data_IF_251733664601
#
_entry.id   IF_251733664601
#
_cell.length_a   1.000
_cell.length_b   1.000
_cell.length_c   1.000
_cell.angle_alpha   90.00
_cell.angle_beta   90.00
_cell.angle_gamma   90.00
#
_symmetry.space_group_name_H-M   'P 1'
#
loop_
_entity.id
_entity.type
_entity.pdbx_description
1 polymer ?
#
# COMPACT_ATOMS: atom_id res chain seq x y z
N UNK A 1 -33.49 -5.23 1.67
CA UNK A 1 -32.16 -5.20 2.74
C UNK A 1 -30.91 -5.81 1.85
N UNK A 2 -30.81 -6.69 0.58
CA UNK A 2 -30.19 -7.32 -0.14
C UNK A 2 -29.23 -5.88 -1.04
N UNK A 3 -30.18 -6.02 -1.53
CA UNK A 3 -29.56 -4.81 -2.63
C UNK A 3 -29.20 -2.89 -1.77
N UNK A 4 -29.78 -2.77 -1.13
CA UNK A 4 -29.35 -1.50 -0.03
C UNK A 4 -27.85 -1.84 0.44
N UNK A 5 -27.69 -2.97 1.00
CA UNK A 5 -26.18 -3.76 1.43
C UNK A 5 -25.21 -3.68 0.17
N UNK A 6 -25.70 -4.34 -0.49
CA UNK A 6 -24.46 -4.52 -2.38
C UNK A 6 -24.44 -2.99 -2.31
N UNK A 7 -25.40 -1.87 -2.25
CA UNK A 7 -24.93 -0.86 -2.38
C UNK A 7 -24.34 -0.22 -1.89
N UNK A 8 -23.93 -0.18 -0.65
CA UNK A 8 -23.05 0.00 0.45
C UNK A 8 -22.02 -0.31 0.29
N UNK A 9 -21.76 -1.83 -0.21
CA UNK A 9 -20.97 -2.16 -0.54
C UNK A 9 -20.03 -2.23 -1.31
N UNK A 10 -20.77 -1.22 -2.65
CA UNK A 10 -20.28 -0.80 -3.59
C UNK A 10 -19.61 0.69 -3.91
N UNK A 11 -20.68 1.04 -2.74
CA UNK A 11 -20.05 2.57 -2.18
C UNK A 11 -19.03 2.73 -1.63
N UNK A 12 -18.68 1.49 -0.37
CA UNK A 12 -17.09 1.66 0.49
C UNK A 12 -15.95 1.43 -0.65
N UNK A 13 -16.16 0.63 -1.94
CA UNK A 13 -15.30 0.28 -2.96
C UNK A 13 -14.73 0.90 -4.46
N UNK A 14 -15.68 2.16 -4.33
CA UNK A 14 -15.33 3.53 -4.90
C UNK A 14 -14.97 4.44 -4.09
N UNK A 15 -13.90 5.15 -4.23
CA UNK A 15 -13.25 6.04 -3.53
C UNK A 15 -13.76 7.05 -4.01
N UNK A 16 -14.72 8.07 -3.78
CA UNK A 16 -15.56 8.82 -4.30
C UNK A 16 -15.41 9.77 -5.01
N UNK A 17 -15.94 10.09 -6.80
CA UNK A 17 -16.35 11.08 -7.12
C UNK A 17 -17.95 11.87 -6.37
N UNK A 18 -17.45 12.67 -5.56
CA UNK A 18 -18.09 13.54 -4.69
C UNK A 18 -17.33 14.98 -5.17
N UNK A 19 -17.24 15.94 -5.87
CA UNK A 19 -17.19 17.25 -6.07
C UNK A 19 -18.43 17.79 -6.35
N UNK A 20 -19.21 18.53 -5.57
CA UNK A 20 -20.30 18.86 -5.86
C UNK A 20 -20.49 20.46 -7.03
N UNK A 21 -21.80 20.27 -7.49
CA UNK A 21 -21.65 21.53 -8.16
C UNK A 21 -22.09 22.89 -7.71
N UNK A 22 -21.71 24.06 -8.51
CA UNK A 22 -22.35 25.52 -7.65
C UNK A 22 -21.48 26.16 -7.01
N UNK A 23 -20.70 26.89 -7.71
CA UNK A 23 -20.19 28.37 -7.14
C UNK A 23 -20.06 29.32 -8.90
N UNK A 24 -20.73 29.73 -9.03
CA UNK A 24 -20.77 30.72 -10.12
C UNK A 24 -21.02 32.23 -9.46
N UNK A 25 -20.65 32.94 -10.32
CA UNK A 25 -20.17 34.79 -9.49
C UNK A 25 -19.02 34.88 -8.80
N UNK A 26 -17.70 35.41 -9.63
CA UNK A 26 -17.77 37.22 -9.31
C UNK A 26 -16.39 37.08 -10.67
N UNK A 27 -17.62 37.97 -11.44
CA UNK A 27 -16.49 39.33 -12.05
C UNK A 27 -15.83 38.91 -13.05
N UNK A 28 -17.08 38.94 -14.49
CA UNK A 28 -16.19 39.22 -15.68
C UNK A 28 -15.09 40.84 -15.89
N UNK A 29 -14.88 41.19 -16.56
CA UNK A 29 -14.10 41.88 -17.15
C UNK A 29 -12.59 42.93 -16.35
N UNK A 30 -11.47 42.58 -16.69
CA UNK A 30 -10.99 44.04 -17.97
C UNK A 30 -9.72 43.14 -18.70
N UNK A 31 -10.07 43.24 -20.05
CA UNK A 31 -9.46 43.66 -21.29
C UNK A 31 -8.64 45.37 -21.19
N UNK A 32 -7.67 45.33 -20.58
CA UNK A 32 -6.74 46.89 -20.77
C UNK A 32 -5.66 46.84 -19.79
N UNK A 33 -4.41 46.17 -20.06
CA UNK A 33 -2.88 47.04 -20.29
C UNK A 33 -1.70 46.39 -21.38
N UNK A 34 -2.35 46.46 -22.66
CA UNK A 34 -1.31 47.06 -23.58
C UNK A 34 -0.94 48.68 -23.32
N UNK A 35 0.05 48.62 -23.40
CA UNK A 35 0.52 50.35 -23.65
C UNK A 35 0.74 51.03 -22.88
N UNK A 36 1.42 50.92 -21.62
CA UNK A 36 2.15 51.99 -21.10
C UNK A 36 4.24 51.54 -21.40
N UNK A 37 4.26 52.81 -21.92
CA UNK A 37 5.88 53.18 -21.72
C UNK A 37 7.29 52.23 -23.44
N UNK A 38 6.63 52.48 -23.80
CA UNK A 38 7.84 53.21 -24.97
C UNK A 38 7.55 54.58 -25.06
N UNK A 39 8.95 55.29 -24.82
CA UNK A 39 9.36 56.69 -25.34
C UNK A 39 9.76 57.59 -24.05
N UNK A 40 11.44 57.51 -23.59
CA UNK A 40 11.89 58.38 -23.75
C UNK A 40 13.05 58.45 -24.04
N UNK A 41 13.45 59.20 -25.22
CA UNK A 41 14.64 59.61 -25.91
C UNK A 41 15.88 60.41 -24.66
N UNK A 42 16.98 60.02 -25.06
CA UNK A 42 17.87 60.10 -24.70
C UNK A 42 19.58 60.95 -24.72
N UNK A 43 20.41 61.46 -25.42
CA UNK A 43 22.46 60.62 -25.29
C UNK A 43 22.29 61.66 -24.16
N UNK A 44 23.94 61.48 -23.79
CA UNK A 44 24.81 62.14 -23.36
C UNK A 44 25.63 61.90 -21.80
N UNK A 45 26.33 61.58 -21.42
CA UNK A 45 27.56 61.63 -20.65
C UNK A 45 27.42 61.58 -19.34
N UNK A 46 28.28 60.83 -19.00
CA UNK A 46 29.18 60.59 -17.72
C UNK A 46 28.48 60.46 -15.99
N UNK A 47 29.42 59.62 -15.37
CA UNK A 47 29.29 59.09 -13.69
C UNK A 47 29.36 58.54 -13.20
N UNK A 48 30.41 57.12 -12.51
CA UNK A 48 29.96 55.98 -12.41
C UNK A 48 28.83 55.65 -11.28
N UNK A 49 28.76 54.42 -11.06
CA UNK A 49 28.61 53.89 -10.02
C UNK A 49 28.47 51.90 -10.29
N UNK A 50 28.94 51.42 -10.10
CA UNK A 50 29.33 49.87 -9.49
C UNK A 50 27.93 49.53 -9.36
N UNK A 51 27.22 48.34 -10.24
CA UNK A 51 26.27 47.88 -9.58
C UNK A 51 26.62 46.31 -10.23
N UNK A 52 27.16 45.22 -9.16
CA UNK A 52 27.48 43.75 -9.62
C UNK A 52 25.91 43.23 -9.90
N UNK A 53 25.62 42.59 -10.65
CA UNK A 53 24.77 41.79 -10.68
C UNK A 53 24.98 40.67 -10.35
N UNK A 54 23.95 40.25 -8.94
CA UNK A 54 24.55 38.59 -8.84
C UNK A 54 24.44 37.71 -9.53
N UNK A 55 25.87 37.03 -9.70
CA UNK A 55 25.52 36.02 -11.00
C UNK A 55 24.85 34.65 -9.50
N UNK A 56 23.75 34.32 -10.25
CA UNK A 56 22.91 33.14 -9.28
C UNK A 56 23.24 31.65 -9.58
N UNK A 57 24.52 31.64 -8.80
CA UNK A 57 25.13 30.02 -9.36
C UNK A 57 24.04 29.45 -9.00
N UNK A 58 23.39 28.41 -9.81
CA UNK A 58 23.01 26.98 -9.96
C UNK A 58 24.15 26.07 -9.32
N UNK A 59 24.82 26.49 -8.12
CA UNK A 59 25.52 25.40 -7.36
C UNK A 59 24.79 24.30 -6.39
N UNK A 60 24.50 23.40 -7.58
CA UNK A 60 23.91 22.46 -6.18
C UNK A 60 24.86 21.87 -4.91
N UNK A 61 24.44 22.21 -3.89
CA UNK A 61 24.84 21.87 -2.85
C UNK A 61 25.17 20.45 -2.43
N UNK A 62 26.71 20.38 -2.50
CA UNK A 62 27.01 19.07 -2.60
C UNK A 62 27.02 18.63 -0.85
N UNK A 63 26.75 17.17 -0.80
CA UNK A 63 26.61 16.96 0.91
C UNK A 63 28.50 16.59 1.44
N UNK A 64 28.17 17.04 2.61
CA UNK A 64 29.88 16.80 3.62
C UNK A 64 30.29 15.22 3.87
N UNK A 65 28.92 14.34 3.63
CA UNK A 65 29.64 13.37 3.63
C UNK A 65 28.39 11.85 3.02
N UNK A 66 29.21 10.82 2.69
CA UNK A 66 28.87 10.05 1.84
C UNK A 66 27.45 8.93 2.42
N UNK A 67 26.45 8.95 1.38
CA UNK A 67 25.25 8.12 1.93
C UNK A 67 26.00 6.60 1.61
N UNK A 68 26.24 5.85 2.72
CA UNK A 68 27.12 4.46 3.18
C UNK A 68 25.76 3.67 3.81
N UNK A 69 25.21 2.44 3.27
CA UNK A 69 24.73 1.43 4.56
C UNK A 69 26.36 0.63 4.57
N UNK A 70 25.95 0.29 5.96
CA UNK A 70 26.92 -0.70 6.49
C UNK A 70 27.05 -1.94 6.07
N UNK A 71 28.24 -2.22 5.39
CA UNK A 71 28.24 -3.94 5.27
C UNK A 71 27.30 -4.99 5.60
N UNK A 72 27.89 -5.30 7.03
CA UNK A 72 26.80 -6.01 8.45
C UNK A 72 25.50 -5.72 8.00
N UNK A 73 24.80 -4.23 7.61
CA UNK A 73 23.47 -4.79 7.64
C UNK A 73 22.59 -4.73 6.26
N UNK A 74 23.58 -4.97 5.36
CA UNK A 74 23.34 -5.66 3.61
C UNK A 74 22.95 -7.21 4.34
N UNK A 75 24.27 -7.17 4.99
CA UNK A 75 24.32 -9.24 5.19
C UNK A 75 23.15 -9.77 5.96
N UNK A 76 22.69 -8.85 6.74
CA UNK A 76 21.59 -8.89 8.19
C UNK A 76 20.27 -9.20 7.19
N UNK A 77 19.88 -7.49 6.54
CA UNK A 77 18.54 -7.08 5.68
C UNK A 77 18.63 -8.49 5.13
N UNK A 78 19.39 -9.12 4.17
CA UNK A 78 19.21 -10.32 2.94
C UNK A 78 18.86 -11.23 4.13
N UNK A 79 19.75 -11.84 5.00
CA UNK A 79 19.06 -12.97 5.42
C UNK A 79 18.22 -13.16 6.00
N UNK A 80 17.45 -11.66 6.60
CA UNK A 80 16.12 -11.54 6.84
C UNK A 80 15.16 -11.66 5.92
N UNK A 81 15.47 -11.27 4.96
CA UNK A 81 14.40 -10.67 3.18
C UNK A 81 14.36 -12.36 3.45
N UNK A 82 15.33 -13.39 3.06
CA UNK A 82 15.35 -14.77 3.00
C UNK A 82 14.48 -16.03 3.57
N UNK A 83 14.44 -15.09 5.12
CA UNK A 83 13.93 -15.94 6.00
C UNK A 83 12.42 -15.91 5.73
N UNK A 84 12.19 -14.71 5.68
CA UNK A 84 10.84 -14.13 4.85
C UNK A 84 10.43 -14.68 4.14
N UNK A 85 11.26 -14.52 2.34
CA UNK A 85 10.45 -15.31 1.34
C UNK A 85 10.30 -16.65 1.68
N UNK A 86 11.01 -17.65 2.38
CA UNK A 86 10.75 -18.60 2.30
C UNK A 86 9.43 -19.16 3.15
N UNK A 87 9.46 -18.71 4.53
CA UNK A 87 8.30 -18.59 5.35
C UNK A 87 6.98 -18.24 4.54
N UNK A 88 7.34 -17.26 4.03
CA UNK A 88 6.05 -16.66 3.37
C UNK A 88 5.67 -17.60 2.09
N UNK A 89 6.33 -18.10 1.73
CA UNK A 89 5.79 -19.19 0.30
C UNK A 89 5.15 -20.23 0.38
N UNK A 90 6.06 -21.26 1.57
CA UNK A 90 5.73 -22.04 1.94
C UNK A 90 4.34 -22.14 2.69
N UNK A 91 4.09 -21.00 4.15
CA UNK A 91 3.01 -20.73 4.29
C UNK A 91 1.57 -20.43 3.56
N UNK A 92 1.51 -19.35 2.36
CA UNK A 92 0.53 -19.26 1.98
C UNK A 92 0.26 -20.21 0.65
N UNK A 93 1.12 -20.63 0.48
CA UNK A 93 0.91 -21.93 -0.58
C UNK A 93 0.66 -23.29 0.11
N UNK A 94 1.28 -23.37 1.45
CA UNK A 94 -0.01 -24.41 2.43
C UNK A 94 -0.87 -24.25 2.34
N UNK A 95 -1.40 -23.00 2.78
CA UNK A 95 -2.48 -22.47 2.98
C UNK A 95 -3.59 -22.56 1.87
N UNK A 96 -3.45 -21.96 0.63
CA UNK A 96 -3.94 -22.48 -0.48
C UNK A 96 -4.53 -23.77 -0.96
N UNK A 97 -3.33 -25.02 -0.86
CA UNK A 97 -3.34 -26.17 -0.89
C UNK A 97 -4.06 -26.79 0.30
N UNK A 98 -4.25 -26.29 1.51
CA UNK A 98 -5.02 -26.84 2.24
C UNK A 98 -7.20 -26.14 2.10
N UNK A 99 -6.99 -25.26 1.39
CA UNK A 99 -8.37 -24.57 1.12
C UNK A 99 -9.36 -25.44 -0.12
N UNK A 100 -7.90 -25.98 -0.81
CA UNK A 100 -7.95 -26.41 -2.53
C UNK A 100 -8.55 -27.43 -2.18
N UNK A 101 -8.03 -28.42 -1.67
CA UNK A 101 -7.88 -30.00 -1.09
C UNK A 101 -9.20 -30.45 -0.06
N UNK A 102 -9.70 -29.43 1.10
CA UNK A 102 -10.62 -30.03 1.54
C UNK A 102 -12.01 -29.36 1.03
N UNK A 103 -12.69 -30.42 0.48
CA UNK A 103 -14.09 -29.54 0.08
C UNK A 103 -15.17 -28.78 1.56
N UNK A 104 -15.03 -29.38 2.69
CA UNK A 104 -15.20 -28.53 3.92
C UNK A 104 -14.92 -27.12 4.04
N UNK A 105 -13.70 -26.68 3.76
CA UNK A 105 -12.75 -25.78 3.48
C UNK A 105 -13.53 -24.42 2.54
N UNK A 106 -14.20 -25.13 1.50
CA UNK A 106 -14.86 -23.98 -0.04
C UNK A 106 -16.14 -23.37 0.58
N UNK A 107 -15.47 -22.45 1.36
CA UNK A 107 -16.90 -21.61 1.57
C UNK A 107 -16.63 -19.80 1.43
N UNK A 108 -17.26 -19.22 1.18
CA UNK A 108 -16.90 -16.97 0.55
C UNK A 108 -15.98 -17.23 1.24
N UNK A 109 -15.98 -16.91 2.67
CA UNK A 109 -15.12 -16.34 3.97
C UNK A 109 -13.47 -16.93 3.62
N UNK A 110 -13.61 -18.34 3.17
CA UNK A 110 -12.50 -18.99 2.76
C UNK A 110 -11.48 -18.63 1.68
N UNK A 111 -12.24 -18.30 0.44
CA UNK A 111 -11.96 -17.88 -0.46
C UNK A 111 -11.83 -16.75 -0.93
N UNK A 112 -11.56 -15.68 -0.43
CA UNK A 112 -11.22 -14.48 0.27
C UNK A 112 -9.76 -13.85 0.89
N UNK A 113 -9.86 -15.69 1.86
CA UNK A 113 -8.55 -16.13 2.23
C UNK A 113 -7.87 -16.74 1.56
N UNK A 114 -8.10 -17.30 0.68
CA UNK A 114 -7.30 -17.66 -0.54
C UNK A 114 -7.47 -16.44 -1.66
N UNK A 115 -8.10 -15.72 -2.14
CA UNK A 115 -8.02 -14.44 -2.44
C UNK A 115 -6.24 -13.82 -1.98
N UNK A 116 -6.56 -13.40 -0.87
CA UNK A 116 -5.21 -12.61 0.41
C UNK A 116 -4.25 -13.76 0.41
N UNK A 117 -4.09 -14.74 0.41
CA UNK A 117 -2.74 -16.24 -0.08
C UNK A 117 -2.38 -15.78 -1.23
N UNK A 118 -3.11 -15.53 -2.54
CA UNK A 118 -2.33 -15.41 -4.21
C UNK A 118 -1.89 -13.84 -4.01
N UNK A 119 -2.80 -13.16 -3.48
CA UNK A 119 -2.28 -11.71 -3.19
C UNK A 119 -0.56 -11.46 -3.00
N UNK A 120 -0.39 -12.57 -1.49
CA UNK A 120 0.71 -12.46 -0.89
C UNK A 120 2.17 -12.95 -1.37
N UNK A 121 1.70 -14.11 -2.28
CA UNK A 121 2.59 -14.64 -2.99
C UNK A 121 3.01 -13.86 -4.40
N UNK A 122 2.14 -13.21 -5.01
CA UNK A 122 2.57 -12.42 -5.73
C UNK A 122 3.38 -11.19 -5.12
N UNK A 123 2.89 -10.68 -4.36
CA UNK A 123 4.04 -9.18 -3.28
C UNK A 123 5.40 -10.09 -3.58
N UNK A 124 5.31 -11.25 -2.21
CA UNK A 124 6.50 -11.36 -1.99
C UNK A 124 7.24 -12.23 -3.02
N UNK A 125 6.99 -12.59 -4.02
CA UNK A 125 7.99 -13.49 -5.44
C UNK A 125 8.47 -11.90 -6.14
N UNK A 126 7.72 -10.81 -6.26
CA UNK A 126 8.06 -9.86 -6.57
C UNK A 126 8.99 -8.86 -6.26
N UNK A 127 8.59 -8.44 -4.23
CA UNK A 127 8.85 -7.78 -4.13
C UNK A 127 10.45 -8.11 -3.23
N UNK A 128 10.69 -9.31 -2.69
CA UNK A 128 12.08 -9.61 -2.05
C UNK A 128 13.22 -9.36 -3.24
N UNK A 129 12.68 -10.17 -4.05
CA UNK A 129 14.59 -10.46 -5.20
C UNK A 129 14.65 -8.97 -5.42
N UNK A 130 13.93 -8.25 -5.53
CA UNK A 130 14.19 -6.89 -6.13
C UNK A 130 14.67 -6.42 -5.27
N UNK A 131 14.02 -5.71 -3.96
CA UNK A 131 14.67 -5.28 -3.08
C UNK A 131 16.21 -6.41 -2.66
N UNK A 132 16.30 -7.33 -2.26
CA UNK A 132 17.73 -7.59 -2.30
C UNK A 132 18.88 -7.05 -3.22
N UNK A 133 18.12 -7.32 -4.58
CA UNK A 133 19.20 -7.09 -5.60
C UNK A 133 19.25 -5.25 -5.72
N UNK A 134 18.19 -4.57 -5.38
CA UNK A 134 19.16 -3.53 -4.98
C UNK A 134 19.90 -3.36 -3.91
N UNK A 135 19.23 -3.85 -2.81
CA UNK A 135 20.25 -3.34 -1.45
C UNK A 135 21.96 -4.11 -2.27
N UNK A 136 21.91 -5.02 -2.72
CA UNK A 136 23.23 -5.68 -3.17
C UNK A 136 23.85 -4.94 -4.29
N UNK A 137 23.35 -4.81 -5.62
CA UNK A 137 23.81 -4.38 -6.49
C UNK A 137 23.77 -3.03 -6.83
N UNK A 138 23.57 -2.03 -5.62
CA UNK A 138 23.14 -0.87 -6.07
C UNK A 138 22.79 -0.42 -7.45
N UNK A 139 22.00 -0.65 -8.35
CA UNK A 139 21.71 -0.41 -9.73
C UNK A 139 20.33 -1.86 -10.04
N UNK A 140 19.45 -1.05 -11.01
CA UNK A 140 18.40 -1.60 -11.71
C UNK A 140 18.65 -2.49 -11.99
N UNK A 141 18.18 -3.73 -12.06
CA UNK A 141 18.42 -5.11 -12.88
C UNK A 141 18.08 -4.67 -14.51
N UNK A 142 19.29 -5.70 -15.55
CA UNK A 142 18.91 -5.29 -16.70
C UNK A 142 18.70 -4.07 -17.31
N UNK A 143 19.00 -2.66 -16.88
CA UNK A 143 18.63 -1.27 -16.58
C UNK A 143 19.10 -1.05 -18.64
N UNK A 144 19.80 -1.76 -18.98
CA UNK A 144 20.56 -1.23 -20.50
C UNK A 144 19.85 -2.14 -21.22
N UNK A 145 18.32 -2.89 -20.78
CA UNK A 145 18.16 -3.67 -21.60
C UNK A 145 16.31 -3.62 -22.04
N UNK A 146 15.74 -3.30 -22.91
CA UNK A 146 13.90 -3.13 -23.34
C UNK A 146 13.61 -3.86 -22.28
N UNK A 147 13.91 -5.37 -21.47
CA UNK A 147 13.45 -6.15 -20.49
C UNK A 147 13.34 -5.51 -19.10
N UNK A 148 14.26 -4.87 -18.83
CA UNK A 148 15.20 -3.89 -17.78
C UNK A 148 13.82 -2.84 -17.50
N UNK A 149 13.49 -1.90 -18.97
CA UNK A 149 12.57 -1.19 -18.77
C UNK A 149 11.17 -1.54 -18.64
N UNK A 150 10.21 -2.83 -19.23
CA UNK A 150 9.64 -3.09 -18.99
C UNK A 150 9.06 -3.70 -17.36
N UNK A 151 10.03 -4.05 -17.21
CA UNK A 151 10.45 -4.75 -15.47
C UNK A 151 9.72 -3.21 -14.69
N UNK A 152 10.67 -2.22 -14.45
CA UNK A 152 10.92 -0.66 -14.02
C UNK A 152 9.41 -0.56 -14.25
N UNK A 153 8.42 -0.79 -15.12
CA UNK A 153 6.46 -0.54 -15.09
C UNK A 153 6.09 -1.40 -14.33
N UNK A 154 6.59 -2.74 -14.48
CA UNK A 154 5.56 -3.83 -14.44
C UNK A 154 5.61 -4.26 -13.12
N UNK A 155 7.19 -3.86 -12.01
CA UNK A 155 7.43 -4.08 -11.00
C UNK A 155 6.52 -3.77 -9.60
N UNK A 156 6.71 -2.04 -9.94
CA UNK A 156 6.15 -1.30 -9.22
C UNK A 156 4.35 -1.45 -9.08
N UNK A 157 4.22 -1.44 -10.47
CA UNK A 157 2.67 -1.77 -10.37
C UNK A 157 2.24 -2.69 -9.77
N UNK A 158 2.53 -4.35 -10.29
CA UNK A 158 2.08 -5.12 -9.79
C UNK A 158 2.16 -5.55 -7.98
N UNK A 159 3.22 -4.96 -7.52
CA UNK A 159 3.61 -4.73 -6.06
C UNK A 159 2.57 -4.04 -5.15
N UNK A 160 1.84 -2.70 -5.68
CA UNK A 160 0.59 -1.57 -5.55
C UNK A 160 -0.41 -2.88 -5.73
N UNK A 161 -0.38 -3.14 -6.73
CA UNK A 161 -1.69 -4.26 -7.34
C UNK A 161 -1.90 -5.22 -5.83
N UNK A 162 -0.91 -6.05 -5.65
CA UNK A 162 -1.09 -6.61 -4.43
C UNK A 162 -0.97 -6.19 -3.54
N UNK A 163 -0.43 -5.40 -2.58
CA UNK A 163 -0.77 -4.43 -1.49
C UNK A 163 -2.32 -4.33 -1.72
N UNK A 164 -2.69 -3.45 -2.66
CA UNK A 164 -4.43 -2.99 -3.17
C UNK A 164 -5.23 -4.49 -2.66
N UNK A 165 -5.01 -5.77 -3.59
CA UNK A 165 -5.70 -7.46 -3.20
C UNK A 165 -5.76 -7.21 -1.69
N UNK A 166 -4.33 -7.11 -0.90
CA UNK A 166 -4.41 -7.48 0.60
C UNK A 166 -5.11 -6.65 1.51
N UNK A 167 -5.40 -5.30 1.05
CA UNK A 167 -5.94 -4.17 2.18
C UNK A 167 -7.62 -4.53 1.77
N UNK A 168 -8.03 -4.44 0.26
CA UNK A 168 -9.36 -4.74 0.46
C UNK A 168 -10.11 -6.22 0.23
N UNK A 169 -9.31 -7.16 0.81
CA UNK A 169 -9.59 -8.59 1.30
C UNK A 169 -9.45 -8.52 2.87
N UNK A 170 -8.72 -7.64 3.34
CA UNK A 170 -8.90 -7.43 4.76
C UNK A 170 -10.42 -6.97 5.26
N UNK A 171 -10.66 -5.46 4.72
CA UNK A 171 -11.69 -5.14 4.88
C UNK A 171 -13.32 -5.85 4.34
N UNK A 172 -13.24 -6.74 3.15
CA UNK A 172 -14.01 -7.64 2.65
C UNK A 172 -14.43 -8.85 3.86
N UNK A 173 -13.43 -9.22 4.90
CA UNK A 173 -13.56 -9.85 5.14
C UNK A 173 -13.93 -9.77 6.76
N UNK A 174 -13.45 -8.57 7.10
CA UNK A 174 -14.10 -7.76 8.05
C UNK A 174 -15.69 -7.48 8.04
N UNK A 175 -16.01 -6.99 6.99
CA UNK A 175 -17.62 -6.79 6.51
C UNK A 175 -18.36 -8.21 6.17
N UNK A 176 -17.50 -9.16 5.90
CA UNK A 176 -18.23 -10.63 6.03
C UNK A 176 -18.55 -11.28 7.50
N UNK A 177 -17.84 -10.58 8.22
CA UNK A 177 -17.79 -11.17 9.80
C UNK A 177 -19.08 -10.44 10.22
N UNK A 178 -19.25 -9.17 10.17
CA UNK A 178 -19.91 -8.56 10.73
C UNK A 178 -21.22 -8.81 10.04
N UNK A 179 -21.84 -9.13 8.72
CA UNK A 179 -22.82 -9.74 8.09
C UNK A 179 -22.91 -10.86 8.65
N UNK A 180 -22.09 -11.77 8.80
CA UNK A 180 -22.25 -13.06 9.15
C UNK A 180 -22.85 -13.43 10.99
N UNK A 181 -22.87 -12.13 11.73
CA UNK A 181 -23.36 -11.70 12.93
C UNK A 181 -24.56 -10.95 13.08
N UNK A 182 -24.99 -10.21 11.91
CA UNK A 182 -26.06 -9.10 11.56
C UNK A 182 -27.31 -10.25 11.08
N UNK A 183 -26.51 -11.21 10.12
CA UNK A 183 -27.77 -11.84 9.27
C UNK A 183 -27.79 -13.11 10.15
N UNK A 184 -28.80 -13.27 10.41
CA UNK A 184 -29.29 -15.07 11.38
C UNK A 184 -29.73 -15.78 10.53
N UNK A 185 -30.55 -15.29 9.19
CA UNK A 185 -30.77 -16.42 8.06
C UNK A 185 -29.94 -17.05 7.00
N UNK A 186 -28.73 -16.38 7.00
CA UNK A 186 -27.83 -16.78 6.29
C UNK A 186 -26.87 -17.98 6.68
N UNK A 187 -27.95 -19.05 5.57
CA UNK A 187 -27.39 -20.65 5.59
C UNK A 187 -25.82 -20.61 4.91
N UNK A 188 -24.96 -20.74 5.55
CA UNK A 188 -23.41 -21.06 4.80
C UNK A 188 -23.67 -22.40 4.52
N UNK A 189 -23.69 -22.49 3.30
CA UNK A 189 -23.99 -23.84 2.33
C UNK A 189 -22.81 -23.75 1.76
N UNK A 190 -22.41 -25.41 1.79
CA UNK A 190 -20.90 -25.61 1.13
C UNK A 190 -21.39 -25.08 -0.31
N UNK A 191 -20.18 -24.38 -0.70
CA UNK A 191 -19.53 -23.87 -2.03
C UNK A 191 -19.33 -22.04 -1.97
N UNK A 192 -18.71 -21.71 -2.87
CA UNK A 192 -18.15 -20.34 -2.99
C UNK A 192 -19.45 -20.00 -3.56
N UNK A 193 -20.32 -18.81 -3.23
CA UNK A 193 -21.99 -18.10 -3.83
C UNK A 193 -20.95 -17.09 -4.87
N UNK A 194 -21.89 -17.39 -5.87
CA UNK A 194 -21.32 -16.17 -6.92
C UNK A 194 -21.13 -14.64 -6.85
N UNK A 195 -22.02 -14.48 -5.45
CA UNK A 195 -21.70 -12.72 -4.89
C UNK A 195 -20.50 -12.92 -4.60
N UNK A 196 -19.70 -13.70 -3.61
CA UNK A 196 -17.77 -13.85 -3.14
C UNK A 196 -17.36 -13.98 -4.79
N UNK A 197 -17.89 -14.87 -5.77
CA UNK A 197 -16.68 -14.70 -6.73
C UNK A 197 -16.52 -13.12 -7.34
N UNK A 198 -17.96 -12.52 -7.54
CA UNK A 198 -17.94 -10.66 -7.75
C UNK A 198 -17.21 -10.23 -7.62
N UNK A 199 -17.37 -10.24 -5.68
CA UNK A 199 -16.64 -9.55 -4.66
C UNK A 199 -14.58 -9.65 -4.71
N UNK A 200 -14.78 -11.06 -4.89
CA UNK A 200 -13.07 -11.42 -5.67
C UNK A 200 -12.63 -10.40 -6.63
N UNK A 201 -13.31 -10.71 -7.95
CA UNK A 201 -13.27 -10.46 -8.63
C UNK A 201 -12.93 -9.02 -9.11
N UNK A 202 -14.02 -7.98 -8.58
CA UNK A 202 -13.73 -6.57 -8.24
C UNK A 202 -12.74 -6.05 -7.06
N UNK A 203 -12.35 -6.77 -6.12
CA UNK A 203 -11.45 -6.59 -5.56
C UNK A 203 -10.12 -6.40 -6.33
N UNK A 204 -9.62 -7.49 -7.27
CA UNK A 204 -8.79 -7.49 -8.22
C UNK A 204 -8.83 -6.62 -9.20
N UNK A 205 -9.35 -6.32 -9.83
CA UNK A 205 -9.39 -5.08 -10.92
C UNK A 205 -9.65 -3.88 -10.25
N UNK A 206 -9.96 -3.68 -9.11
CA UNK A 206 -10.16 -2.15 -8.27
C UNK A 206 -8.29 -1.86 -7.51
N UNK A 207 -7.89 -3.34 -7.29
CA UNK A 207 -6.49 -2.87 -6.97
C UNK A 207 -5.49 -2.60 -8.03
N UNK A 208 -5.86 -3.50 -9.50
CA UNK A 208 -5.11 -3.21 -10.28
C UNK A 208 -4.83 -1.77 -10.93
N UNK A 209 -6.52 -1.03 -11.14
CA UNK A 209 -6.88 0.21 -11.33
C UNK A 209 -6.21 1.23 -10.42
N UNK A 210 -5.80 1.57 -9.56
CA UNK A 210 -5.11 1.85 -8.59
C UNK A 210 -3.80 2.12 -8.70
N UNK A 211 -3.66 1.00 -8.98
CA UNK A 211 -1.99 0.81 -9.02
C UNK A 211 -1.19 1.19 -10.48
N UNK A 212 -2.58 1.69 -11.47
CA UNK A 212 -2.20 2.37 -12.97
C UNK A 212 -0.77 3.71 -13.03
N UNK A 213 -1.30 4.44 -11.84
CA UNK A 213 -0.15 5.06 -12.34
C UNK A 213 1.25 4.96 -11.79
N UNK A 214 1.29 3.78 -11.19
CA UNK A 214 2.60 3.43 -10.72
C UNK A 214 3.57 3.02 -12.50
N UNK A 215 3.03 2.23 -13.26
CA UNK A 215 3.52 1.46 -14.22
C UNK A 215 3.53 2.79 -15.41
N UNK A 216 2.75 4.16 -14.91
CA UNK A 216 2.65 5.10 -16.12
C UNK A 216 4.15 5.59 -15.83
N UNK A 217 4.50 6.23 -14.21
CA UNK A 217 5.44 6.88 -14.13
C UNK A 217 6.68 6.37 -13.45
N UNK A 218 6.68 4.57 -13.34
CA UNK A 218 7.94 4.90 -13.16
C UNK A 218 8.90 4.62 -14.88
N UNK A 219 10.38 5.25 -14.91
CA UNK A 219 10.92 4.64 -15.48
C UNK A 219 12.61 4.49 -15.35
N UNK A 220 13.10 3.69 -16.22
CA UNK A 220 14.69 3.63 -16.05
C UNK A 220 15.24 4.96 -16.33
N UNK A 221 15.93 5.60 -15.39
CA UNK A 221 16.79 6.82 -15.75
C UNK A 221 18.01 6.68 -15.19
N UNK A 222 18.99 7.54 -16.31
CA UNK A 222 20.75 7.55 -15.97
C UNK A 222 20.85 8.66 -15.24
N UNK A 223 21.52 8.37 -14.45
CA UNK A 223 22.10 9.73 -13.66
C UNK A 223 23.76 9.57 -13.58
N UNK A 224 24.42 10.66 -13.68
CA UNK A 224 25.52 10.48 -13.25
C UNK A 224 26.12 11.48 -11.54
N UNK A 225 26.73 10.68 -11.42
CA UNK A 225 27.41 10.99 -9.46
C UNK A 225 28.76 10.67 -9.23
N UNK A 226 29.66 12.07 -9.10
CA UNK A 226 31.37 12.03 -8.97
C UNK A 226 31.63 10.92 -10.29
N UNK A 227 31.06 11.24 -11.36
CA UNK A 227 31.90 11.06 -13.12
C UNK A 227 31.53 9.59 -13.43
N UNK A 228 31.07 9.06 -12.42
CA UNK A 228 30.64 7.50 -12.51
C UNK A 228 28.31 7.58 -13.03
N UNK A 229 28.48 6.72 -13.73
CA UNK A 229 27.30 6.75 -14.24
C UNK A 229 26.09 5.54 -13.64
N UNK A 230 25.22 5.50 -13.28
CA UNK A 230 23.90 4.78 -12.56
C UNK A 230 23.02 5.05 -13.30
N UNK A 231 22.31 3.91 -13.41
CA UNK A 231 20.80 3.76 -13.78
C UNK A 231 19.85 2.63 -12.94
N UNK A 232 18.68 3.74 -12.25
CA UNK A 232 17.71 3.32 -11.46
C UNK A 232 16.38 3.47 -11.90
N UNK A 233 15.71 2.50 -11.37
CA UNK A 233 14.36 2.75 -11.53
C UNK A 233 14.01 3.64 -10.72
N UNK A 234 12.89 4.85 -11.18
CA UNK A 234 12.18 5.74 -10.29
C UNK A 234 11.17 6.25 -10.87
N UNK A 235 10.63 7.05 -10.10
CA UNK A 235 9.35 7.81 -10.80
C UNK A 235 9.60 8.93 -10.75
N UNK A 236 9.36 8.97 -12.34
CA UNK A 236 9.75 10.48 -13.33
C UNK A 236 8.34 11.20 -13.68
N UNK A 237 8.11 12.43 -13.04
CA UNK A 237 6.98 12.81 -13.97
C UNK A 237 7.20 13.51 -15.04
N UNK A 238 6.24 13.01 -16.34
CA UNK A 238 6.39 13.70 -17.55
C UNK A 238 5.15 14.69 -17.97
N UNK A 239 4.41 14.28 -17.06
CA UNK A 239 2.60 15.28 -17.46
C UNK A 239 2.48 15.66 -16.20
N UNK A 240 1.04 16.55 -16.15
CA UNK A 240 1.10 17.79 -14.91
C UNK A 240 0.28 17.02 -14.59
N UNK A 241 -0.37 15.46 -14.61
CA UNK A 241 -1.09 14.60 -13.58
C UNK A 241 0.13 13.56 -12.71
N UNK A 242 0.96 13.40 -13.54
CA UNK A 242 1.99 12.68 -12.59
C UNK A 242 3.37 13.44 -11.54
N UNK A 243 3.04 14.83 -11.98
CA UNK A 243 3.54 15.59 -10.96
C UNK A 243 2.68 15.59 -9.92
N UNK A 244 1.44 16.20 -9.86
CA UNK A 244 0.46 15.95 -8.55
C UNK A 244 0.30 14.42 -7.68
N UNK A 245 0.27 13.33 -8.75
CA UNK A 245 0.34 12.01 -8.25
C UNK A 245 1.55 11.83 -7.39
N UNK A 246 3.00 12.38 -7.84
CA UNK A 246 4.59 12.30 -7.38
C UNK A 246 4.41 12.69 -5.80
N UNK A 247 3.29 14.24 -5.69
CA UNK A 247 3.39 14.63 -4.78
C UNK A 247 2.17 14.44 -3.93
N UNK A 248 0.86 13.42 -4.18
CA UNK A 248 0.14 13.00 -3.24
C UNK A 248 0.23 11.54 -2.81
N UNK A 249 1.38 11.25 -3.64
CA UNK A 249 1.32 9.47 -3.70
C UNK A 249 1.43 9.13 -2.05
N UNK A 250 2.69 9.63 -1.80
CA UNK A 250 2.59 9.01 -0.15
C UNK A 250 1.71 9.20 1.08
N UNK A 251 0.76 10.27 0.95
CA UNK A 251 -0.45 10.29 1.78
C UNK A 251 -1.79 9.36 0.67
N UNK A 252 -1.71 9.49 -0.34
CA UNK A 252 -2.69 8.71 -1.30
C UNK A 252 -2.66 7.12 -0.33
N UNK A 253 -1.55 7.07 -0.78
CA UNK A 253 -0.70 4.97 -0.26
C UNK A 253 -1.28 5.09 1.39
N UNK A 254 -0.88 5.95 2.48
CA UNK A 254 -1.52 6.37 3.54
C UNK A 254 -2.83 6.49 3.80
N UNK A 255 -3.58 7.30 3.68
CA UNK A 255 -4.85 7.20 3.33
C UNK A 255 -5.57 5.82 3.35
N UNK A 256 -5.56 5.41 2.10
CA UNK A 256 -6.05 4.26 1.16
C UNK A 256 -5.31 2.89 1.50
N UNK A 257 -4.59 2.80 1.43
CA UNK A 257 -3.78 1.45 1.81
C UNK A 257 -3.85 1.02 3.20
N UNK A 258 -3.84 1.99 4.12
CA UNK A 258 -3.22 1.91 5.75
C UNK A 258 -4.41 2.63 6.48
N UNK A 259 -5.22 3.76 6.35
CA UNK A 259 -6.17 4.50 7.10
C UNK A 259 -7.90 3.81 6.51
N UNK A 260 -7.97 3.42 5.31
CA UNK A 260 -9.18 2.75 4.88
C UNK A 260 -9.32 1.26 5.65
N UNK A 261 -8.56 0.57 5.63
CA UNK A 261 -8.75 -1.06 6.20
C UNK A 261 -8.40 -1.15 7.66
N UNK A 262 -7.72 -0.12 8.46
CA UNK A 262 -7.87 0.20 9.86
C UNK A 262 -8.96 1.29 10.23
N UNK A 263 -9.87 1.53 9.46
CA UNK A 263 -11.37 2.47 9.57
C UNK A 263 -12.29 1.51 9.45
N UNK A 264 -12.34 0.50 8.19
CA UNK A 264 -13.20 -0.05 7.88
C UNK A 264 -13.37 -1.29 8.74
N UNK A 265 -12.31 -1.74 9.19
CA UNK A 265 -12.23 -2.80 10.41
C UNK A 265 -12.60 -2.52 11.86
N UNK A 266 -12.20 -1.23 12.09
CA UNK A 266 -12.85 -0.52 13.58
C UNK A 266 -14.09 -0.31 13.55
N UNK A 267 -15.07 -0.20 12.34
CA UNK A 267 -15.96 0.08 12.75
C UNK A 267 -16.79 -1.37 11.93
N UNK A 268 -16.56 -1.96 11.60
CA UNK A 268 -17.58 -3.07 11.55
C UNK A 268 -17.28 -3.94 12.33
N UNK A 269 -15.96 -3.75 13.45
CA UNK A 269 -15.81 -5.00 14.35
C UNK A 269 -16.48 -4.06 15.59
N UNK A 270 -17.06 -2.81 16.01
CA UNK A 270 -17.60 -2.09 16.78
C UNK A 270 -18.97 -2.08 16.28
N UNK A 271 -19.50 -2.23 14.94
CA UNK A 271 -21.09 -2.51 15.06
C UNK A 271 -21.36 -3.86 14.87
N UNK A 272 -20.35 -5.32 14.78
CA UNK A 272 -20.34 -6.43 14.93
C UNK A 272 -20.60 -6.59 16.91
N UNK A 273 -19.81 -5.64 17.97
CA UNK A 273 -19.70 -5.85 19.30
C UNK A 273 -20.84 -5.13 19.54
N UNK A 274 -21.67 -3.91 18.91
CA UNK A 274 -22.87 -3.67 19.90
C UNK A 274 -23.60 -4.26 18.91
N UNK A 275 -23.87 -4.75 18.18
CA UNK A 275 -25.11 -5.72 17.53
C UNK A 275 -24.94 -6.69 18.32
N UNK A 276 -23.98 -7.87 18.55
CA UNK A 276 -23.97 -8.63 19.99
C UNK A 276 -24.33 -8.02 21.50
N UNK A 277 -23.90 -7.14 21.57
CA UNK A 277 -24.21 -6.59 22.94
C UNK A 277 -25.52 -5.96 22.93
N UNK A 278 -26.01 -5.63 21.68
CA UNK A 278 -27.72 -5.24 21.66
C UNK A 278 -29.02 -6.25 22.10
N UNK A 279 -28.41 -7.68 21.00
CA UNK A 279 -28.90 -8.74 21.53
C UNK A 279 -29.05 -9.07 22.73
N UNK A 280 -27.48 -9.39 23.48
CA UNK A 280 -27.73 -9.74 24.79
C UNK A 280 -28.40 -9.58 26.04
N UNK A 281 -29.24 -7.96 25.70
CA UNK A 281 -29.92 -7.74 26.73
C UNK A 281 -31.68 -8.55 25.93
N UNK A 282 -31.61 -9.17 25.19
CA UNK A 282 -32.95 -10.07 24.66
C UNK A 282 -33.08 -11.01 25.38
N UNK A 283 -33.94 -11.66 26.16
CA UNK A 283 -33.80 -13.27 27.02
C UNK A 283 -33.49 -14.11 26.12
N UNK A 284 -32.65 -14.09 25.11
CA UNK A 284 -32.82 -15.75 24.74
C UNK A 284 -31.45 -16.31 25.02
N UNK A 285 -32.10 -16.85 26.16
CA UNK A 285 -30.64 -17.81 26.87
C UNK A 285 -29.78 -18.60 26.29
N UNK A 286 -28.68 -18.93 26.52
CA UNK A 286 -27.64 -20.11 26.72
C UNK A 286 -27.45 -20.98 25.08
N UNK A 287 -28.35 -21.07 24.27
CA UNK A 287 -27.87 -21.77 23.01
C UNK A 287 -27.63 -20.22 22.25
N UNK A 288 -27.50 -19.26 22.01
CA UNK A 288 -27.11 -18.52 21.63
C UNK A 288 -25.89 -18.03 21.79
N UNK A 289 -25.09 -18.23 23.00
CA UNK A 289 -23.87 -17.18 23.60
C UNK A 289 -22.99 -18.48 23.21
N UNK A 290 -23.04 -19.74 22.86
CA UNK A 290 -22.57 -20.98 22.32
C UNK A 290 -21.96 -20.30 20.64
N UNK A 291 -23.10 -20.11 19.58
CA UNK A 291 -22.92 -19.77 18.62
C UNK A 291 -22.23 -18.49 18.47
N UNK A 292 -22.69 -17.25 19.28
CA UNK A 292 -21.84 -16.30 19.47
C UNK A 292 -20.18 -15.99 19.86
N UNK A 293 -20.13 -17.01 20.56
CA UNK A 293 -18.56 -17.35 21.09
C UNK A 293 -18.01 -17.36 20.32
N UNK A 294 -18.32 -18.85 19.16
CA UNK A 294 -17.61 -19.31 18.08
C UNK A 294 -17.54 -17.93 16.61
N UNK A 295 -18.84 -17.18 16.96
CA UNK A 295 -18.61 -16.11 15.52
C UNK A 295 -17.76 -14.57 16.24
N UNK A 296 -17.37 -14.21 17.54
CA UNK A 296 -16.45 -13.59 18.50
C UNK A 296 -15.05 -14.36 18.36
N UNK A 297 -14.85 -15.83 18.11
CA UNK A 297 -13.67 -16.46 18.02
C UNK A 297 -13.17 -15.98 16.74
N UNK A 298 -14.09 -16.30 15.75
CA UNK A 298 -14.00 -15.85 14.43
C UNK A 298 -13.60 -14.38 13.84
N UNK A 299 -14.55 -13.41 14.67
CA UNK A 299 -13.74 -12.14 14.38
C UNK A 299 -12.45 -11.35 14.78
N UNK A 300 -12.46 -12.31 15.96
CA UNK A 300 -11.04 -11.49 16.64
C UNK A 300 -9.95 -12.19 15.57
N UNK A 301 -10.05 -13.18 14.76
CA UNK A 301 -9.09 -13.67 14.20
C UNK A 301 -9.05 -12.14 13.03
N UNK A 302 -9.94 -11.90 12.54
CA UNK A 302 -9.86 -10.63 11.48
C UNK A 302 -9.14 -9.52 12.31
N UNK A 303 -9.70 -9.23 13.78
CA UNK A 303 -8.75 -7.85 14.06
C UNK A 303 -7.65 -8.16 14.34
N UNK A 304 -7.26 -9.68 14.45
CA UNK A 304 -5.85 -9.86 14.60
C UNK A 304 -5.04 -9.68 13.95
N UNK A 305 -5.71 -10.07 12.53
CA UNK A 305 -5.11 -9.87 11.43
C UNK A 305 -4.66 -8.41 11.05
N UNK A 306 -5.41 -7.83 11.12
CA UNK A 306 -5.59 -6.02 10.72
C UNK A 306 -4.63 -5.49 12.00
N UNK A 307 -4.63 -6.16 12.96
CA UNK A 307 -3.19 -5.44 13.78
C UNK A 307 -2.12 -5.30 13.24
N UNK A 308 -2.04 -7.01 12.79
CA UNK A 308 -1.02 -7.39 12.48
C UNK A 308 -0.17 -6.22 11.27
N UNK A 309 -1.12 -6.39 10.47
CA UNK A 309 -1.18 -5.61 9.08
C UNK A 309 -0.72 -4.22 9.38
N UNK A 310 -1.15 -3.76 10.84
CA UNK A 310 -1.15 -2.23 11.43
C UNK A 310 0.12 -1.99 11.91
N UNK A 311 0.75 -2.86 12.74
CA UNK A 311 1.91 -3.22 13.25
C UNK A 311 2.91 -3.05 12.23
N UNK A 312 2.69 -4.02 10.66
CA UNK A 312 3.90 -4.26 10.19
C UNK A 312 4.36 -3.44 8.79
N UNK A 313 2.90 -2.26 8.52
CA UNK A 313 2.92 -1.32 7.64
C UNK A 313 3.15 0.15 8.46
N UNK A 314 2.97 0.17 9.31
CA UNK A 314 2.87 1.60 9.74
C UNK A 314 4.57 2.24 9.48
N UNK A 315 6.08 1.66 10.14
CA UNK A 315 6.98 1.74 10.00
C UNK A 315 7.59 2.43 8.36
N UNK A 316 7.16 1.40 7.68
CA UNK A 316 6.76 1.50 6.24
C UNK A 316 5.91 3.86 6.13
N UNK A 317 5.00 3.45 6.02
CA UNK A 317 4.28 4.68 5.88
C UNK A 317 4.80 5.78 6.71
N UNK A 318 5.01 5.05 7.42
CA UNK A 318 6.21 6.34 8.31
C UNK A 318 7.53 7.17 7.93
N UNK A 319 8.12 6.30 7.42
CA UNK A 319 9.25 6.71 7.11
C UNK A 319 9.77 7.34 5.70
N UNK A 320 7.98 6.89 5.16
CA UNK A 320 8.14 7.37 4.24
C UNK A 320 7.28 8.93 3.92
N UNK A 321 6.58 8.81 5.11
CA UNK A 321 6.51 10.49 5.47
C UNK A 321 7.27 11.28 5.78
N UNK A 322 7.75 10.70 7.08
CA UNK A 322 8.78 11.36 7.63
C UNK A 322 9.98 11.67 6.97
N UNK A 323 10.32 11.13 5.64
CA UNK A 323 11.31 11.13 4.40
C UNK A 323 10.71 12.94 3.60
N UNK A 324 9.62 12.77 3.06
CA UNK A 324 9.17 13.94 2.54
C UNK A 324 9.07 15.40 3.14
N UNK A 325 8.75 14.80 4.80
CA UNK A 325 8.07 16.15 5.19
C UNK A 325 9.44 16.54 5.70
N UNK A 326 10.91 16.32 6.22
CA UNK A 326 12.05 16.31 6.71
C UNK A 326 12.87 16.73 5.41
N UNK A 327 13.07 15.95 4.51
CA UNK A 327 13.97 16.19 3.31
C UNK A 327 13.71 17.62 2.84
N UNK A 328 14.55 18.46 2.86
CA UNK A 328 15.06 19.68 2.41
C UNK A 328 16.75 19.60 0.99
N UNK A 329 16.15 19.27 -0.31
CA UNK A 329 17.22 19.63 -0.86
C UNK A 329 18.59 20.76 -0.78
N UNK A 330 18.49 21.68 -0.39
CA UNK A 330 19.35 22.81 -0.15
C UNK A 330 20.08 22.59 1.40
N UNK A 331 19.77 21.68 2.05
CA UNK A 331 20.07 21.17 3.40
C UNK A 331 21.56 20.11 3.23
N UNK A 332 23.01 21.11 3.34
CA UNK A 332 23.86 20.33 3.63
C UNK A 332 23.99 19.14 4.31
N UNK A 333 23.41 18.87 5.32
CA UNK A 333 23.27 17.95 5.76
C UNK A 333 22.23 16.72 5.69
N UNK A 334 21.48 17.25 4.60
CA UNK A 334 20.43 16.00 4.13
C UNK A 334 21.15 14.44 3.56
N UNK A 335 22.39 14.21 3.47
CA UNK A 335 23.13 12.71 3.48
C UNK A 335 23.26 11.84 5.09
N UNK A 336 23.60 12.75 5.89
CA UNK A 336 23.18 12.18 6.91
C UNK A 336 21.93 11.40 7.63
N UNK A 337 20.82 12.43 7.01
CA UNK A 337 19.72 12.10 7.29
C UNK A 337 18.92 11.08 6.36
N UNK A 338 19.62 11.19 5.24
CA UNK A 338 19.30 9.66 4.15
C UNK A 338 20.11 8.64 4.35
N UNK A 339 21.43 8.71 5.01
CA UNK A 339 21.91 7.52 5.56
C UNK A 339 21.31 7.34 6.92
N UNK A 340 21.20 7.28 7.69
CA UNK A 340 19.65 7.00 8.53
C UNK A 340 18.35 6.22 8.11
N UNK A 341 17.56 6.85 7.02
CA UNK A 341 16.55 6.83 6.80
C UNK A 341 16.40 5.47 5.74
N UNK A 342 17.93 5.36 5.00
CA UNK A 342 17.85 4.35 3.88
C UNK A 342 17.64 3.33 4.64
N UNK A 343 18.71 2.95 5.77
CA UNK A 343 18.32 1.54 6.37
C UNK A 343 17.34 1.30 6.99
N UNK A 344 16.00 2.39 7.41
CA UNK A 344 14.97 1.97 7.92
C UNK A 344 14.30 1.77 7.08
N UNK A 345 14.22 2.37 5.79
CA UNK A 345 13.55 2.05 5.07
C UNK A 345 13.29 0.59 4.50
N UNK A 346 14.61 -0.05 4.13
CA UNK A 346 15.06 -1.33 3.92
C UNK A 346 13.95 -2.35 5.34
N UNK A 347 14.24 -2.10 6.59
CA UNK A 347 13.60 -2.53 7.31
C UNK A 347 11.98 -2.36 7.45
N UNK A 348 11.83 -1.50 7.07
CA UNK A 348 10.07 -0.72 7.10
C UNK A 348 9.95 -2.04 6.53
N UNK A 349 10.20 -2.23 4.56
CA UNK A 349 9.91 -2.93 4.11
C UNK A 349 9.91 -4.11 4.28
N UNK A 350 10.72 -5.07 4.98
CA UNK A 350 10.89 -6.32 5.03
C UNK A 350 10.19 -6.51 6.38
N UNK A 351 9.51 -5.24 7.28
CA UNK A 351 8.41 -5.69 7.85
C UNK A 351 7.25 -5.40 7.44
N UNK A 352 6.68 -4.74 6.53
CA UNK A 352 5.56 -4.77 5.55
C UNK A 352 5.44 -6.29 4.45
N UNK A 353 6.42 -7.04 4.53
CA UNK A 353 6.56 -7.87 3.56
C UNK A 353 6.67 -9.18 4.75
N UNK A 354 6.67 -8.91 5.94
CA UNK A 354 6.48 -9.84 6.58
C UNK A 354 4.94 -10.34 7.41
N UNK A 355 4.39 -9.13 7.28
CA UNK A 355 2.82 -9.29 7.00
C UNK A 355 2.05 -10.34 6.21
N UNK A 356 2.69 -10.40 5.54
CA UNK A 356 2.34 -11.62 4.33
C UNK A 356 2.65 -12.68 4.93
N UNK A 357 3.67 -13.01 5.41
CA UNK A 357 4.03 -14.03 5.92
C UNK A 357 3.38 -14.93 7.40
N UNK A 358 2.99 -13.92 8.16
CA UNK A 358 2.22 -13.88 9.24
C UNK A 358 0.46 -14.24 9.35
N UNK A 359 0.29 -13.83 8.12
CA UNK A 359 -0.87 -13.94 7.55
C UNK A 359 -1.35 -15.30 7.88
N UNK A 360 -0.57 -16.73 7.35
CA UNK A 360 -0.89 -17.83 7.70
C UNK A 360 -0.67 -18.72 8.91
N UNK A 361 0.14 -17.82 9.63
CA UNK A 361 0.26 -18.16 11.24
C UNK A 361 -0.70 -17.46 11.96
N UNK A 362 -1.04 -16.63 11.92
CA UNK A 362 -2.42 -15.99 12.68
C UNK A 362 -3.12 -16.82 12.20
N UNK A 363 -4.06 -17.16 11.05
CA UNK A 363 -4.71 -18.30 11.17
C UNK A 363 -4.73 -19.42 11.58
N UNK A 364 -3.60 -19.99 11.61
CA UNK A 364 -3.31 -21.95 12.63
C UNK A 364 -3.29 -21.13 14.81
N UNK A 365 -2.93 -19.90 14.67
CA UNK A 365 -3.18 -19.85 16.26
C UNK A 365 -4.45 -19.74 16.25
N UNK A 366 -5.26 -19.15 15.31
CA UNK A 366 -6.36 -18.02 15.85
C UNK A 366 -7.58 -18.86 15.44
N UNK A 367 -7.44 -20.23 14.65
CA UNK A 367 -8.89 -20.61 14.08
C UNK A 367 -8.23 -22.27 14.25
N UNK A 368 -8.98 -22.66 15.37
CA UNK A 368 -9.18 -24.41 15.75
C UNK A 368 -9.76 -25.17 14.29
N UNK A 369 -10.00 -24.60 13.17
CA UNK A 369 -10.66 -25.65 12.36
C UNK A 369 -9.62 -25.20 11.16
N UNK A 370 -8.45 -24.32 11.07
CA UNK A 370 -7.43 -23.94 10.24
C UNK A 370 -6.22 -25.06 10.82
N UNK A 371 -6.31 -24.92 12.33
CA UNK A 371 -5.15 -25.81 13.19
C UNK A 371 -5.24 -27.22 12.70
N UNK A 372 -6.49 -27.69 13.11
CA UNK A 372 -6.69 -29.26 12.68
C UNK A 372 -6.30 -29.57 11.22
N UNK A 373 -6.52 -28.99 9.83
CA UNK A 373 -6.24 -29.05 8.76
C UNK A 373 -5.02 -29.00 8.71
N UNK A 374 -4.29 -28.14 9.49
CA UNK A 374 -2.75 -27.96 9.53
C UNK A 374 -1.97 -29.20 10.15
N UNK A 375 -2.35 -29.47 11.40
CA UNK A 375 -1.77 -30.82 12.37
C UNK A 375 -2.31 -32.31 11.68
N UNK A 376 -3.48 -32.54 11.04
CA UNK A 376 -3.65 -33.69 10.04
C UNK A 376 -2.37 -33.99 9.31
N UNK A 377 -1.83 -32.63 8.29
CA UNK A 377 -0.83 -33.45 7.61
C UNK A 377 0.12 -33.42 8.15
N UNK A 378 1.12 -32.39 9.10
CA UNK A 378 2.44 -33.07 9.45
C UNK A 378 2.32 -33.83 10.38
N UNK A 379 1.55 -34.94 10.04
CA UNK A 379 1.76 -36.89 10.74
C UNK A 379 1.89 -37.13 9.08
#
# INVERSE_FOLDING_TARGET
MEALCLRVSLLLLVPGFVLSDSSDRYAANRSDLGNYLSTFSGIESSMLLTTRQPLVSNQTVKCSQQTKIAETFKYINTVVSCAIFIVGMVGNATLLRIIYQNKCMRNGPNALIASLALGDLIYIVIDIPIIVYKLLAQKWPFGDSEFGQFLCKFLPFIQKASVGITVLNLCALSVDRYRAVASWSRVQGIGIPMITAIEIFSIWLLSFILAIPEAIGFAVVPFRYKDEGYVTCMLNPTNKFMLFYKDAKDWWLFGFYFCMPLACTAIFYTLMTCEMLNRRNSNLRIALSEHLKQRREVAKTVFCLVVIFALCWFPLHLSRILKKMVYNERDPGRCELLSFLLPLDYISINLATMNSCINPIALYFVSKKFKNCFQVRSS
#
